data_IF_803261181735
#
_entry.id   IF_803261181735
#
_cell.length_a   1.000
_cell.length_b   1.000
_cell.length_c   1.000
_cell.angle_alpha   90.00
_cell.angle_beta   90.00
_cell.angle_gamma   90.00
#
_symmetry.space_group_name_H-M   'P 1'
#
loop_
_entity.id
_entity.type
_entity.pdbx_description
1 polymer ?
#
# COMPACT_ATOMS: atom_id res chain seq x y z
N UNK A 1 -0.70 -11.06 -0.10
CA UNK A 1 -1.00 -9.79 0.47
C UNK A 1 -2.31 -9.33 -0.89
N UNK A 2 -3.47 -8.53 -0.55
CA UNK A 2 -4.00 -7.73 -1.01
C UNK A 2 -3.95 -6.98 -2.36
N UNK A 3 -2.81 -6.26 -1.72
CA UNK A 3 -2.13 -5.22 -2.41
C UNK A 3 -1.33 -5.42 -4.08
N UNK A 4 -0.34 -6.85 -3.62
CA UNK A 4 0.21 -7.44 -4.61
C UNK A 4 -0.71 -7.92 -5.49
N UNK A 5 -1.84 -8.63 -5.37
CA UNK A 5 -2.87 -8.74 -6.32
C UNK A 5 -3.47 -8.20 -7.18
N UNK A 6 -3.85 -6.80 -6.19
CA UNK A 6 -4.43 -5.88 -6.76
C UNK A 6 -3.99 -5.17 -8.30
N UNK A 7 -2.33 -5.16 -7.72
CA UNK A 7 -1.58 -4.95 -8.55
C UNK A 7 -1.09 -5.42 -9.94
N UNK A 8 -1.04 -6.77 -9.72
CA UNK A 8 -1.38 -7.88 -10.85
C UNK A 8 -2.20 -7.74 -11.78
N UNK A 9 -3.66 -7.38 -11.15
CA UNK A 9 -4.86 -7.28 -11.55
C UNK A 9 -4.50 -6.01 -12.74
N UNK A 10 -4.07 -5.46 -12.16
CA UNK A 10 -4.11 -3.68 -13.29
C UNK A 10 -2.55 -3.95 -13.58
N UNK A 11 -1.81 -4.94 -14.05
CA UNK A 11 -1.10 -4.78 -14.94
C UNK A 11 0.52 -3.88 -14.35
N UNK A 12 0.33 -3.97 -13.49
CA UNK A 12 1.50 -3.21 -12.41
C UNK A 12 2.73 -3.95 -12.56
N UNK A 13 3.79 -3.54 -13.20
CA UNK A 13 5.08 -4.78 -13.64
C UNK A 13 5.86 -5.08 -12.00
N UNK A 14 6.35 -6.25 -12.20
CA UNK A 14 6.44 -7.21 -11.28
C UNK A 14 7.75 -6.48 -10.69
N UNK A 15 8.79 -5.78 -11.34
CA UNK A 15 9.98 -4.96 -10.78
C UNK A 15 9.61 -3.96 -9.88
N UNK A 16 8.62 -3.27 -9.92
CA UNK A 16 8.39 -2.40 -8.92
C UNK A 16 6.85 -2.55 -8.28
N UNK A 17 6.55 -3.82 -7.79
CA UNK A 17 5.59 -4.26 -6.73
C UNK A 17 5.97 -4.10 -6.02
N UNK A 18 6.78 -4.22 -5.18
CA UNK A 18 7.71 -4.40 -4.19
C UNK A 18 7.83 -2.81 -3.60
N UNK A 19 8.02 -2.21 -4.13
CA UNK A 19 8.15 -0.85 -3.64
C UNK A 19 6.78 -0.10 -3.50
N UNK A 20 6.06 -0.30 -4.65
CA UNK A 20 4.36 0.26 -4.59
C UNK A 20 4.41 -0.63 -3.18
N UNK A 21 4.28 -1.63 -3.21
CA UNK A 21 3.35 -2.30 -1.89
C UNK A 21 4.13 -1.94 -0.93
N UNK A 22 5.43 -1.31 -0.25
CA UNK A 22 5.77 -0.75 1.01
C UNK A 22 5.30 0.65 0.62
N UNK A 23 5.25 1.34 -0.15
CA UNK A 23 4.20 2.65 -0.28
C UNK A 23 2.92 2.84 0.42
N UNK A 24 2.24 1.57 -0.33
CA UNK A 24 0.70 1.56 0.22
C UNK A 24 0.80 1.28 1.82
N UNK A 25 1.78 0.56 2.45
CA UNK A 25 1.95 0.35 3.66
C UNK A 25 2.04 1.66 4.93
N UNK A 26 3.06 2.06 3.96
CA UNK A 26 3.58 3.67 4.52
C UNK A 26 2.60 4.43 4.88
N UNK A 27 1.58 4.29 3.76
CA UNK A 27 0.79 5.51 3.92
C UNK A 27 -0.63 5.67 4.90
N UNK A 28 -0.91 3.48 4.73
CA UNK A 28 -1.77 3.12 5.59
C UNK A 28 -1.61 3.45 7.14
N UNK A 29 -0.37 3.26 7.23
CA UNK A 29 0.07 3.77 8.71
C UNK A 29 0.40 5.17 8.76
N UNK A 30 0.66 6.12 7.86
CA UNK A 30 0.57 7.42 8.20
C UNK A 30 -0.87 7.74 8.35
N UNK A 31 -1.93 7.34 7.41
CA UNK A 31 -3.31 7.26 7.47
C UNK A 31 -4.43 7.19 9.08
N UNK A 32 -3.98 5.73 9.65
CA UNK A 32 -4.49 5.20 10.89
C UNK A 32 -3.62 5.97 11.78
N UNK A 33 -2.23 6.82 12.16
CA UNK A 33 -1.72 7.00 13.07
C UNK A 33 -2.54 8.64 13.13
N UNK A 34 -2.89 9.13 12.17
CA UNK A 34 -3.71 10.39 12.23
C UNK A 34 -5.45 10.16 12.63
N UNK A 35 -5.87 9.33 12.09
CA UNK A 35 -7.27 9.27 11.93
C UNK A 35 -7.48 8.39 13.71
N UNK A 36 -6.08 7.92 14.71
CA UNK A 36 -6.21 7.43 15.85
C UNK A 36 -5.62 8.62 16.34
N UNK A 37 -4.95 10.16 16.50
CA UNK A 37 -4.87 11.32 17.23
C UNK A 37 -5.77 12.31 17.25
N UNK A 38 -6.96 11.83 16.21
CA UNK A 38 -7.91 12.82 16.30
C UNK A 38 -8.96 12.17 16.88
N UNK A 39 -8.80 10.93 17.82
CA UNK A 39 -9.92 10.37 18.93
C UNK A 39 -10.09 11.41 20.40
#
# INVERSE_FOLDING_TARGET
VIVKRILRKYGYPPDKQEKATQTVLEQAEALCKDFAAEQ
#
